data_IF_808871667449
#
_entry.id   IF_808871667449
#
_cell.length_a   1.000
_cell.length_b   1.000
_cell.length_c   1.000
_cell.angle_alpha   90.00
_cell.angle_beta   90.00
_cell.angle_gamma   90.00
#
_symmetry.space_group_name_H-M   'P 1'
#
loop_
_entity.id
_entity.type
_entity.pdbx_description
1 polymer ?
#
# COMPACT_ATOMS: atom_id res chain seq x y z
N UNK A 1 -13.42 -4.53 -5.74
CA UNK A 1 -13.17 -4.11 -3.88
C UNK A 1 -13.44 -5.25 -3.14
N UNK A 2 -14.51 -6.21 -2.92
CA UNK A 2 -15.01 -7.24 -1.38
C UNK A 2 -13.18 -8.07 -1.69
N UNK A 3 -12.68 -8.36 -2.48
CA UNK A 3 -11.65 -8.85 -2.51
C UNK A 3 -9.95 -8.67 -1.64
N UNK A 4 -10.43 -7.15 -1.39
CA UNK A 4 -9.46 -6.81 -1.01
C UNK A 4 -9.30 -5.77 0.49
N UNK A 5 -11.06 -5.27 0.84
CA UNK A 5 -11.42 -4.86 2.29
C UNK A 5 -11.36 -6.45 2.91
N UNK A 6 -11.75 -7.73 2.26
CA UNK A 6 -11.99 -9.04 2.99
C UNK A 6 -10.15 -9.36 3.72
N UNK A 7 -9.44 -9.45 3.60
CA UNK A 7 -7.56 -9.48 3.68
C UNK A 7 -7.40 -8.55 5.30
N UNK A 8 -7.83 -6.87 4.60
CA UNK A 8 -7.87 -5.92 5.36
C UNK A 8 -8.59 -5.59 6.47
N UNK A 9 -9.96 -6.19 6.72
CA UNK A 9 -10.69 -6.28 7.69
C UNK A 9 -9.96 -7.75 8.58
N UNK A 10 -9.84 -8.94 8.01
CA UNK A 10 -9.26 -10.18 8.80
C UNK A 10 -8.08 -9.30 9.51
N UNK A 11 -6.80 -9.08 8.77
CA UNK A 11 -6.01 -8.36 9.12
C UNK A 11 -5.54 -7.53 9.92
N UNK A 12 -6.71 -6.63 10.42
CA UNK A 12 -6.31 -5.01 10.70
C UNK A 12 -6.70 -5.37 12.32
N UNK A 13 -6.84 -6.64 13.21
CA UNK A 13 -7.05 -6.68 14.44
C UNK A 13 -5.36 -7.15 14.75
N UNK A 14 -5.12 -7.97 13.40
CA UNK A 14 -3.60 -8.94 13.93
C UNK A 14 -2.60 -7.29 13.50
N UNK A 15 -3.26 -5.73 12.88
CA UNK A 15 -2.14 -5.41 12.55
C UNK A 15 -1.54 -4.61 14.18
N UNK A 16 -3.04 -4.25 14.41
CA UNK A 16 -3.21 -3.77 16.01
C UNK A 16 -1.87 -4.50 17.25
N UNK A 17 -2.27 -5.46 17.38
CA UNK A 17 -1.20 -6.20 17.99
C UNK A 17 0.13 -6.02 17.24
N UNK A 18 0.66 -5.85 16.53
CA UNK A 18 2.18 -5.81 15.93
C UNK A 18 2.33 -4.74 15.82
N UNK A 19 1.36 -3.55 15.48
CA UNK A 19 2.29 -2.06 15.74
C UNK A 19 2.33 -1.89 17.30
N UNK A 20 1.46 -2.23 18.26
CA UNK A 20 2.29 -2.22 19.85
C UNK A 20 3.28 -3.40 19.81
N UNK A 21 3.60 -4.41 19.66
CA UNK A 21 4.61 -5.46 19.68
C UNK A 21 5.96 -5.33 19.46
N UNK A 22 6.26 -4.65 18.58
CA UNK A 22 7.26 -4.40 17.34
C UNK A 22 8.03 -2.78 17.67
N UNK A 23 9.22 -2.44 17.53
CA UNK A 23 9.54 -1.19 16.82
C UNK A 23 9.22 -1.00 15.25
N UNK A 24 8.42 0.26 15.70
CA UNK A 24 7.36 0.87 14.43
C UNK A 24 8.64 1.09 13.38
N UNK A 25 9.92 1.75 13.18
CA UNK A 25 10.45 1.78 12.48
C UNK A 25 10.92 -0.11 11.44
N UNK A 26 11.66 -0.73 12.16
CA UNK A 26 11.19 -1.58 11.94
C UNK A 26 10.32 -2.91 11.03
N UNK A 27 9.22 -2.39 11.86
CA UNK A 27 7.55 -3.44 11.12
C UNK A 27 7.45 -2.12 9.30
N UNK A 28 7.84 -1.09 9.68
CA UNK A 28 7.58 0.23 8.52
C UNK A 28 8.41 -0.84 7.43
N UNK A 29 9.79 -1.20 7.61
CA UNK A 29 10.72 -1.27 6.75
C UNK A 29 10.44 -2.93 6.00
N UNK A 30 10.33 -3.60 7.28
CA UNK A 30 9.60 -4.90 6.47
C UNK A 30 8.38 -4.81 5.76
N UNK A 31 7.20 -4.47 6.37
CA UNK A 31 6.53 -4.24 5.70
C UNK A 31 6.38 -3.81 3.93
N UNK A 32 7.29 -2.34 3.84
CA UNK A 32 7.69 -1.87 2.86
C UNK A 32 8.42 -2.62 1.78
N UNK A 33 9.16 -3.58 2.76
CA UNK A 33 10.26 -4.81 1.63
C UNK A 33 9.31 -5.50 1.26
N UNK A 34 7.94 -5.90 1.80
CA UNK A 34 7.32 -6.58 1.69
C UNK A 34 6.08 -6.13 0.03
N UNK A 35 5.80 -4.74 0.49
CA UNK A 35 5.13 -4.33 -0.93
C UNK A 35 5.89 -4.58 -2.14
N UNK A 36 7.40 -4.36 -2.39
CA UNK A 36 8.12 -4.69 -3.58
C UNK A 36 8.12 -6.12 -4.07
N UNK A 37 7.83 -6.74 -2.80
CA UNK A 37 7.76 -8.52 -3.19
C UNK A 37 6.52 -8.54 -4.25
N UNK A 38 5.46 -7.92 -3.34
CA UNK A 38 4.09 -7.93 -3.59
C UNK A 38 3.68 -7.33 -5.49
N UNK A 39 4.28 -5.85 -5.83
CA UNK A 39 4.41 -5.17 -6.90
C UNK A 39 5.22 -6.29 -8.35
N UNK A 40 6.23 -6.90 -7.68
CA UNK A 40 7.00 -7.45 -8.53
C UNK A 40 5.93 -8.64 -8.77
N UNK A 41 5.29 -9.60 -7.75
CA UNK A 41 4.49 -10.35 -8.51
C UNK A 41 2.74 -9.64 -9.52
N UNK A 42 2.55 -8.96 -8.84
CA UNK A 42 1.76 -8.14 -9.96
C UNK A 42 2.17 -7.75 -11.84
N UNK A 43 3.21 -7.44 -11.25
CA UNK A 43 4.12 -6.98 -12.49
C UNK A 43 3.92 -8.02 -13.68
N UNK A 44 4.48 -9.33 -12.68
CA UNK A 44 4.76 -10.84 -13.79
C UNK A 44 3.07 -11.53 -13.89
N UNK A 45 2.56 -11.03 -13.31
CA UNK A 45 0.63 -11.35 -13.09
C UNK A 45 0.26 -10.58 -15.05
N UNK A 46 0.71 -9.46 -15.02
CA UNK A 46 0.19 -8.14 -15.93
C UNK A 46 1.29 -8.56 -17.17
N UNK A 47 2.41 -8.83 -16.92
CA UNK A 47 3.49 -9.22 -18.19
C UNK A 47 2.86 -11.16 -19.16
N UNK A 48 1.92 -11.68 -18.33
CA UNK A 48 2.03 -13.04 -18.50
C UNK A 48 0.11 -13.34 -18.70
N UNK A 49 -0.12 -12.24 -18.86
CA UNK A 49 -1.46 -12.41 -18.36
C UNK A 49 -2.34 -12.88 -17.47
N UNK A 50 -1.83 -13.21 -16.44
CA UNK A 50 -2.20 -14.60 -15.49
C UNK A 50 -2.95 -14.12 -14.02
N UNK A 51 -4.66 -13.63 -14.63
CA UNK A 51 -5.35 -13.30 -13.51
C UNK A 51 -5.21 -13.67 -12.36
N UNK A 52 -4.83 -15.01 -11.87
CA UNK A 52 -4.53 -15.60 -10.67
C UNK A 52 -3.92 -14.62 -9.94
N UNK A 53 -2.39 -14.38 -10.38
CA UNK A 53 -1.28 -13.70 -9.87
C UNK A 53 -1.38 -12.59 -9.99
N UNK A 54 -2.52 -11.38 -10.58
CA UNK A 54 -2.87 -10.51 -10.15
C UNK A 54 -4.20 -10.00 -9.06
N UNK A 55 -4.40 -11.42 -8.81
CA UNK A 55 -5.59 -11.41 -7.71
C UNK A 55 -5.07 -11.63 -6.37
N UNK A 56 -4.07 -12.69 -6.87
CA UNK A 56 -3.45 -13.19 -5.78
C UNK A 56 -2.06 -11.55 -4.79
N UNK A 57 -1.94 -10.76 -5.96
CA UNK A 57 -0.97 -9.68 -5.38
C UNK A 57 -2.10 -8.75 -4.81
N UNK A 58 -3.14 -8.48 -5.75
CA UNK A 58 -4.23 -7.44 -4.56
C UNK A 58 -4.83 -7.76 -3.40
N UNK A 59 -5.20 -8.91 -3.22
CA UNK A 59 -5.12 -9.93 -2.19
C UNK A 59 -3.83 -9.59 -1.23
N UNK A 60 -2.93 -9.95 -1.46
CA UNK A 60 -1.80 -9.42 -0.57
C UNK A 60 -1.95 -7.95 -0.24
N UNK A 61 -1.91 -7.28 -0.97
CA UNK A 61 -1.45 -5.75 -1.14
C UNK A 61 -2.54 -5.29 -0.30
N UNK A 62 -4.27 -5.90 -0.43
CA UNK A 62 -5.17 -5.87 0.95
C UNK A 62 -4.34 -5.86 2.41
N UNK A 63 -3.76 -7.05 2.73
CA UNK A 63 -3.34 -7.73 4.42
C UNK A 63 -2.03 -6.61 4.05
N UNK A 64 -0.97 -5.88 3.56
CA UNK A 64 -0.16 -5.02 3.46
C UNK A 64 -0.97 -3.91 3.74
N UNK A 65 -1.37 -3.43 3.48
CA UNK A 65 -2.52 -2.06 3.94
C UNK A 65 -3.29 -2.03 4.87
N UNK A 66 -3.36 -3.30 5.25
CA UNK A 66 -3.72 -3.47 7.01
C UNK A 66 -2.84 -3.60 7.74
N UNK A 67 -1.79 -4.12 7.72
CA UNK A 67 -0.61 -4.22 8.41
C UNK A 67 0.01 -2.67 8.47
N UNK A 68 0.06 -2.00 7.52
CA UNK A 68 1.16 -0.97 7.68
C UNK A 68 -0.08 0.30 8.39
N UNK A 69 -1.10 0.53 8.08
CA UNK A 69 -2.37 1.68 8.21
C UNK A 69 -2.14 2.15 9.69
N UNK A 70 -2.23 0.84 10.60
CA UNK A 70 -2.05 1.63 12.04
C UNK A 70 -0.49 1.73 12.63
N UNK A 71 0.44 1.05 11.82
CA UNK A 71 1.82 1.35 12.44
C UNK A 71 2.31 3.12 11.57
N UNK A 72 1.54 3.58 10.14
CA UNK A 72 2.20 4.61 9.53
C UNK A 72 1.19 5.75 10.49
N UNK A 73 0.23 5.47 11.35
CA UNK A 73 -0.36 6.50 12.05
C UNK A 73 0.64 6.77 13.60
N UNK A 74 0.96 5.34 13.98
CA UNK A 74 1.58 5.19 15.50
C UNK A 74 2.86 6.10 15.79
N UNK A 75 3.84 5.98 14.09
CA UNK A 75 4.84 7.19 14.51
C UNK A 75 4.87 8.32 14.71
N UNK A 76 3.82 8.93 13.96
CA UNK A 76 3.64 10.43 13.81
C UNK A 76 3.82 10.91 15.51
N UNK A 77 3.15 10.66 17.00
CA UNK A 77 3.31 10.94 17.73
C UNK A 77 4.52 10.76 18.77
N UNK A 78 5.27 9.59 17.82
CA UNK A 78 6.73 9.89 18.37
C UNK A 78 7.55 10.72 18.14
N UNK A 79 7.04 11.14 16.64
CA UNK A 79 7.97 12.49 16.07
C UNK A 79 7.83 13.81 16.27
N UNK A 80 6.61 14.07 16.50
CA UNK A 80 6.15 15.41 16.55
C UNK A 80 5.28 15.53 17.98
N UNK A 81 5.25 17.34 18.16
CA UNK A 81 4.40 17.24 19.48
C UNK A 81 3.43 17.01 19.70
N UNK A 82 2.17 16.73 20.33
CA UNK A 82 1.21 16.99 20.50
C UNK A 82 0.36 18.14 19.93
N UNK A 83 0.75 19.66 19.90
CA UNK A 83 0.54 20.74 18.86
C UNK A 83 0.48 20.66 17.73
N UNK A 84 1.56 19.84 16.93
CA UNK A 84 2.11 19.79 15.83
C UNK A 84 1.09 18.25 15.02
N UNK A 85 0.48 17.48 15.89
CA UNK A 85 0.00 15.88 15.51
C UNK A 85 -1.05 16.29 14.37
N UNK A 86 -2.02 17.57 14.78
CA UNK A 86 -2.99 17.51 13.73
C UNK A 86 -2.77 18.02 12.73
N UNK A 87 -1.58 18.95 12.51
CA UNK A 87 -0.80 19.66 11.52
C UNK A 87 -0.25 18.70 10.43
N UNK A 88 0.26 17.51 11.21
CA UNK A 88 1.58 16.01 10.52
C UNK A 88 0.40 15.50 9.95
N UNK A 89 -0.60 14.75 10.92
CA UNK A 89 -1.90 14.14 10.20
C UNK A 89 -2.19 14.42 9.31
N UNK A 90 -2.50 15.93 8.85
CA UNK A 90 -3.71 16.29 7.51
C UNK A 90 -2.03 16.65 6.65
N UNK A 91 -1.22 16.70 6.41
CA UNK A 91 0.46 16.89 5.18
C UNK A 91 0.12 15.12 5.09
N UNK A 92 0.02 13.94 6.21
CA UNK A 92 0.38 12.85 5.70
C UNK A 92 -1.00 12.78 4.72
N UNK A 93 -2.14 12.59 5.90
CA UNK A 93 -3.18 12.69 4.64
C UNK A 93 -3.77 13.41 3.25
N UNK A 94 -3.06 14.51 2.93
CA UNK A 94 -2.85 15.11 2.08
C UNK A 94 -1.86 14.25 0.72
N UNK A 95 -1.17 14.13 1.38
CA UNK A 95 0.28 13.73 0.67
C UNK A 95 -0.55 12.48 0.36
N UNK A 96 -0.82 11.29 0.93
CA UNK A 96 -1.59 10.13 0.17
C UNK A 96 -2.42 10.41 -0.58
N UNK A 97 -3.45 11.33 -0.22
CA UNK A 97 -4.58 11.98 -1.48
C UNK A 97 -4.29 12.06 -3.03
N UNK A 98 -3.03 13.06 -2.83
CA UNK A 98 -2.21 13.62 -4.13
C UNK A 98 -1.48 12.19 -4.67
N UNK A 99 -1.31 11.44 -3.72
CA UNK A 99 -0.39 9.92 -4.67
C UNK A 99 -1.26 9.22 -5.31
N UNK A 100 -2.67 8.92 -4.79
CA UNK A 100 -3.50 8.28 -5.19
C UNK A 100 -4.30 8.84 -6.50
N UNK A 101 -5.03 10.22 -6.57
CA UNK A 101 -5.02 11.47 -7.60
C UNK A 101 -4.01 11.00 -8.96
N UNK A 102 -2.41 10.99 -8.61
CA UNK A 102 -1.51 11.03 -9.23
C UNK A 102 -1.39 9.58 -10.03
N UNK A 103 -1.42 8.77 -9.23
CA UNK A 103 -1.36 7.61 -9.46
C UNK A 103 -2.49 6.83 -10.38
N UNK A 104 -3.90 7.45 -10.04
CA UNK A 104 -5.21 7.42 -10.62
C UNK A 104 -5.09 7.54 -12.38
N UNK A 105 -4.93 8.92 -12.10
CA UNK A 105 -4.60 9.74 -13.56
C UNK A 105 -3.55 9.19 -14.59
N UNK A 106 -2.06 8.70 -13.60
CA UNK A 106 -1.28 7.81 -14.53
C UNK A 106 -1.60 6.95 -15.07
N UNK A 107 -2.07 5.92 -14.20
CA UNK A 107 -2.99 4.57 -14.36
C UNK A 107 -3.31 4.63 -15.90
N UNK A 108 -4.57 5.63 -15.54
CA UNK A 108 -5.69 5.73 -16.83
C UNK A 108 -4.75 6.38 -18.41
N UNK A 109 -4.35 7.34 -18.10
CA UNK A 109 -2.77 7.07 -19.18
C UNK A 109 -2.31 6.21 -19.58
N UNK A 110 -1.35 5.49 -19.50
CA UNK A 110 -1.08 4.11 -19.88
C UNK A 110 -1.58 3.39 -20.24
N UNK A 111 -3.13 3.24 -19.17
CA UNK A 111 -3.89 2.15 -20.24
C UNK A 111 -4.49 2.50 -21.84
N UNK A 112 -4.45 3.78 -21.78
CA UNK A 112 -4.98 4.04 -23.10
C UNK A 112 -4.09 3.71 -24.24
N UNK A 113 -2.82 3.31 -24.15
CA UNK A 113 -1.48 2.86 -25.12
C UNK A 113 -2.16 1.29 -25.23
N UNK A 114 -1.79 1.38 -26.65
CA UNK A 114 -1.97 0.01 -27.19
C UNK A 114 -0.60 -1.43 -26.81
N UNK A 115 0.22 -0.73 -25.90
CA UNK A 115 1.29 -2.12 -25.27
C UNK A 115 1.04 -2.14 -23.64
N UNK A 116 0.01 -1.28 -22.96
CA UNK A 116 -0.28 -0.96 -21.50
C UNK A 116 0.21 -2.29 -20.73
N UNK A 117 0.31 -3.39 -21.14
CA UNK A 117 1.06 -4.45 -20.38
C UNK A 117 2.28 -4.07 -20.14
N UNK A 118 3.41 -4.03 -20.76
CA UNK A 118 4.45 -3.27 -20.69
C UNK A 118 4.99 -2.16 -20.02
N UNK A 119 3.87 -1.15 -20.27
CA UNK A 119 4.05 0.55 -19.67
C UNK A 119 3.66 0.26 -18.52
N UNK A 120 2.62 -0.24 -17.85
CA UNK A 120 2.17 -0.87 -16.64
C UNK A 120 3.38 -1.93 -15.85
N UNK A 121 4.03 -2.25 -16.31
CA UNK A 121 4.84 -3.60 -15.90
C UNK A 121 6.31 -2.53 -15.30
N UNK A 122 6.54 -1.50 -15.80
CA UNK A 122 8.12 -1.10 -16.04
C UNK A 122 7.45 -0.04 -15.16
N UNK A 123 6.42 0.93 -14.71
CA UNK A 123 6.31 1.89 -13.64
C UNK A 123 6.06 1.15 -12.75
N UNK A 124 5.99 -0.17 -12.03
CA UNK A 124 5.55 -1.12 -10.86
C UNK A 124 7.43 -1.22 -10.46
#
# INVERSE_FOLDING_TARGET
>A
MRLFILPFFLFSALAGQFGEKYPKDKLIRIIKFGEIVIMAVGAAGFLFNHLELMLAALFAMGTHSALFGPVKYSILPQHLRETELVGGNALVEMGTFLAILAGTISAGVMMSSSHYGWIVSAAI
#
